data_IF_494321261864
#
_entry.id   IF_494321261864
#
_cell.length_a   1.000
_cell.length_b   1.000
_cell.length_c   1.000
_cell.angle_alpha   90.00
_cell.angle_beta   90.00
_cell.angle_gamma   90.00
#
_symmetry.space_group_name_H-M   'P 1'
#
loop_
_entity.id
_entity.type
_entity.pdbx_description
1 polymer ?
#
# COMPACT_ATOMS: atom_id res chain seq x y z
N UNK A 1 -74.03 -3.09 -26.66
CA UNK A 1 -73.36 -4.18 -25.88
C UNK A 1 -74.00 -5.43 -26.12
N UNK A 2 -73.58 -6.39 -25.26
CA UNK A 2 -74.05 -7.68 -25.31
C UNK A 2 -74.22 -8.28 -23.96
N UNK A 3 -75.08 -9.27 -23.69
CA UNK A 3 -75.36 -9.47 -22.90
C UNK A 3 -74.30 -10.52 -21.99
N UNK A 4 -74.03 -10.49 -21.02
CA UNK A 4 -72.93 -11.62 -20.09
C UNK A 4 -73.31 -12.51 -19.77
N UNK A 5 -74.70 -13.03 -19.73
CA UNK A 5 -75.36 -14.09 -19.39
C UNK A 5 -75.47 -14.90 -20.30
N UNK A 6 -75.84 -14.59 -21.77
CA UNK A 6 -76.29 -15.04 -22.96
C UNK A 6 -75.52 -14.83 -24.04
N UNK A 7 -74.75 -13.95 -24.14
CA UNK A 7 -73.78 -13.26 -25.18
C UNK A 7 -74.69 -12.27 -26.24
N UNK A 8 -76.18 -12.40 -26.26
CA UNK A 8 -76.81 -11.53 -27.31
C UNK A 8 -76.50 -10.74 -27.31
N UNK A 9 -76.90 -9.69 -28.54
CA UNK A 9 -76.68 -7.96 -28.79
C UNK A 9 -77.89 -7.50 -28.13
N UNK A 10 -77.86 -6.48 -26.94
CA UNK A 10 -78.51 -6.01 -26.38
C UNK A 10 -78.09 -4.31 -26.84
N UNK A 11 -79.90 -4.41 -27.67
CA UNK A 11 -79.74 -2.83 -27.90
C UNK A 11 -79.67 -1.73 -26.94
N UNK A 12 -79.15 -0.49 -27.60
CA UNK A 12 -78.38 0.34 -26.69
C UNK A 12 -80.02 1.33 -25.63
N UNK A 13 -79.51 1.45 -24.87
CA UNK A 13 -80.48 1.88 -23.70
C UNK A 13 -81.30 0.46 -23.30
N UNK A 14 -81.13 -0.54 -23.45
CA UNK A 14 -82.12 -1.62 -23.20
C UNK A 14 -81.58 -1.98 -21.37
N UNK A 15 -82.90 -1.86 -20.38
CA UNK A 15 -82.75 -1.94 -18.80
C UNK A 15 -81.94 -3.56 -18.66
N UNK A 16 -83.12 -4.40 -19.55
CA UNK A 16 -82.83 -5.69 -19.37
C UNK A 16 -82.48 -6.45 -20.98
N UNK A 17 -81.73 -7.84 -20.88
CA UNK A 17 -81.41 -8.43 -22.10
C UNK A 17 -82.58 -9.12 -22.63
N UNK A 18 -83.42 -8.79 -24.00
CA UNK A 18 -84.66 -9.50 -24.06
C UNK A 18 -84.57 -10.88 -24.10
N UNK A 19 -83.56 -11.37 -24.32
CA UNK A 19 -83.26 -13.14 -24.60
C UNK A 19 -83.46 -13.90 -23.65
N UNK A 20 -82.86 -13.13 -22.54
CA UNK A 20 -82.55 -14.36 -21.43
C UNK A 20 -83.36 -13.38 -19.91
N UNK A 21 -83.89 -12.32 -20.09
CA UNK A 21 -84.11 -11.03 -19.26
C UNK A 21 -83.50 -10.49 -17.77
N UNK A 22 -81.80 -10.81 -18.15
CA UNK A 22 -80.87 -10.39 -17.29
C UNK A 22 -80.59 -9.04 -17.34
N UNK A 23 -80.58 -7.98 -16.02
CA UNK A 23 -80.46 -6.89 -16.25
C UNK A 23 -79.41 -6.64 -17.17
N UNK A 24 -78.51 -5.29 -17.60
CA UNK A 24 -77.89 -5.10 -18.59
C UNK A 24 -76.98 -4.35 -17.92
N UNK A 25 -76.74 -3.61 -16.73
CA UNK A 25 -75.66 -3.28 -15.92
C UNK A 25 -75.85 -3.34 -14.05
N UNK A 26 -74.84 -3.49 -14.15
CA UNK A 26 -75.02 -3.57 -12.00
C UNK A 26 -74.48 -3.00 -11.47
N UNK A 27 -75.32 -2.02 -10.26
CA UNK A 27 -75.15 -0.47 -9.80
C UNK A 27 -73.90 -0.57 -9.47
N UNK A 28 -72.77 0.87 -9.79
CA UNK A 28 -71.21 1.09 -9.18
C UNK A 28 -71.16 1.36 -7.83
N UNK A 29 -72.19 1.90 -6.89
CA UNK A 29 -72.16 2.46 -5.13
C UNK A 29 -71.50 1.42 -4.64
N UNK A 30 -72.06 -0.19 -4.67
CA UNK A 30 -71.58 -1.34 -3.65
C UNK A 30 -70.36 -1.30 -4.20
N UNK A 31 -69.52 -1.28 -4.76
CA UNK A 31 -68.12 -1.68 -4.97
C UNK A 31 -67.19 -0.73 -4.27
N UNK A 32 -67.76 0.21 -4.48
CA UNK A 32 -66.63 1.29 -4.26
C UNK A 32 -66.52 1.69 -1.98
N UNK A 33 -67.87 1.06 -1.80
CA UNK A 33 -67.66 1.33 -0.37
C UNK A 33 -67.02 -0.49 0.05
N UNK A 34 -66.91 -1.41 -0.20
CA UNK A 34 -66.38 -2.31 -0.04
C UNK A 34 -64.78 -2.15 -0.08
N UNK A 35 -64.62 -1.19 -1.10
CA UNK A 35 -63.02 -1.42 -1.99
C UNK A 35 -62.52 -0.52 -0.68
N UNK A 36 -62.70 0.28 -0.28
CA UNK A 36 -61.95 1.90 0.69
C UNK A 36 -62.63 1.08 2.24
N UNK A 37 -63.49 -0.10 2.75
CA UNK A 37 -63.04 -0.70 3.45
C UNK A 37 -62.08 -1.68 3.81
N UNK A 38 -61.48 -2.90 2.76
CA UNK A 38 -60.37 -3.34 2.98
C UNK A 38 -59.40 -2.68 3.01
N UNK A 39 -58.81 -1.27 2.26
CA UNK A 39 -58.11 -0.13 2.44
C UNK A 39 -58.13 0.07 3.65
N UNK A 40 -58.66 0.59 4.37
CA UNK A 40 -58.69 0.41 5.78
C UNK A 40 -58.01 -0.40 6.98
N UNK A 41 -58.74 -1.35 6.58
CA UNK A 41 -57.97 -2.50 7.73
C UNK A 41 -56.65 -2.54 6.79
N UNK A 42 -56.35 -2.92 5.64
CA UNK A 42 -55.09 -3.13 5.09
C UNK A 42 -54.00 -2.10 6.28
N UNK A 43 -54.63 -0.77 5.50
CA UNK A 43 -53.48 0.53 6.43
C UNK A 43 -53.23 0.25 8.20
N UNK A 44 -54.15 -0.56 8.85
CA UNK A 44 -54.08 -0.65 10.53
C UNK A 44 -52.97 -1.75 10.85
N UNK A 45 -53.31 -2.95 9.61
CA UNK A 45 -52.70 -4.30 9.94
C UNK A 45 -51.48 -3.39 9.56
N UNK A 46 -51.00 -2.66 8.48
CA UNK A 46 -49.81 -2.52 8.06
C UNK A 46 -49.23 -1.25 9.26
N UNK A 47 -49.74 -0.53 10.02
CA UNK A 47 -49.23 0.28 11.27
C UNK A 47 -49.09 -0.65 12.19
N UNK A 48 -49.83 -1.66 12.88
CA UNK A 48 -48.99 -2.59 14.08
C UNK A 48 -48.38 -3.60 13.75
N UNK A 49 -47.97 -3.90 12.36
CA UNK A 49 -46.98 -4.60 11.83
C UNK A 49 -45.53 -3.35 12.07
N UNK A 50 -45.88 -2.13 11.45
CA UNK A 50 -44.35 -1.50 11.96
C UNK A 50 -44.26 -1.44 13.23
N UNK A 51 -45.22 -1.41 14.08
CA UNK A 51 -44.55 -1.11 15.42
C UNK A 51 -44.16 -2.38 16.41
N UNK A 52 -44.60 -3.76 15.80
CA UNK A 52 -44.33 -4.70 15.87
C UNK A 52 -42.21 -4.52 15.97
N UNK A 53 -42.02 -4.32 14.69
CA UNK A 53 -41.10 -4.28 14.06
C UNK A 53 -40.17 -3.42 14.59
N UNK A 54 -40.45 -2.27 15.26
CA UNK A 54 -39.70 -1.16 15.53
C UNK A 54 -39.80 -1.20 17.23
N UNK A 55 -40.85 -2.20 17.94
CA UNK A 55 -40.23 -2.71 18.90
C UNK A 55 -39.16 -3.57 19.20
N UNK A 56 -39.26 -5.09 18.35
CA UNK A 56 -38.61 -6.28 17.73
C UNK A 56 -36.84 -5.20 17.91
N UNK A 57 -36.73 -4.29 16.93
CA UNK A 57 -35.29 -3.99 16.81
C UNK A 57 -34.92 -2.99 18.07
N UNK A 58 -35.56 -2.42 18.73
CA UNK A 58 -35.73 -1.94 20.02
C UNK A 58 -34.99 -2.79 21.11
N UNK A 59 -35.43 -4.10 20.94
CA UNK A 59 -35.06 -5.48 22.07
C UNK A 59 -33.67 -5.60 21.55
N UNK A 60 -33.46 -6.15 20.37
CA UNK A 60 -32.13 -6.45 19.73
C UNK A 60 -31.10 -5.43 19.94
N UNK A 61 -31.34 -3.89 19.84
CA UNK A 61 -30.40 -2.68 20.44
C UNK A 61 -30.07 -3.21 21.66
N UNK A 62 -30.88 -3.24 22.65
CA UNK A 62 -30.76 -3.04 24.09
C UNK A 62 -30.04 -4.69 24.56
N UNK A 63 -30.49 -5.17 23.80
CA UNK A 63 -29.37 -6.72 23.50
C UNK A 63 -27.84 -6.65 23.13
N UNK A 64 -27.58 -6.09 22.47
CA UNK A 64 -26.40 -5.99 21.60
C UNK A 64 -25.64 -4.91 23.13
N UNK A 65 -26.22 -3.65 23.27
CA UNK A 65 -25.83 -3.07 24.36
C UNK A 65 -25.61 -4.09 25.58
N UNK A 66 -26.57 -4.50 26.26
CA UNK A 66 -26.03 -5.77 27.23
C UNK A 66 -24.92 -6.83 26.92
N UNK A 67 -25.24 -7.11 25.70
CA UNK A 67 -23.77 -7.84 25.25
C UNK A 67 -22.57 -7.19 25.80
N UNK A 68 -22.78 -6.15 24.81
CA UNK A 68 -21.24 -4.97 24.99
C UNK A 68 -21.00 -4.79 26.30
N UNK A 69 -21.83 -4.09 27.29
CA UNK A 69 -21.65 -4.06 28.43
C UNK A 69 -20.98 -5.77 29.54
N UNK A 70 -21.42 -6.62 29.03
CA UNK A 70 -20.97 -7.88 29.90
C UNK A 70 -20.25 -8.79 29.70
N UNK A 71 -20.18 -8.77 27.83
CA UNK A 71 -18.94 -8.82 27.36
C UNK A 71 -17.65 -7.80 26.98
N UNK A 72 -16.87 -7.64 28.19
CA UNK A 72 -15.94 -6.33 28.07
C UNK A 72 -14.90 -6.96 26.85
N UNK A 73 -15.53 -6.04 25.83
CA UNK A 73 -14.57 -6.32 25.06
C UNK A 73 -13.09 -6.35 25.06
N UNK A 74 -12.50 -8.00 25.04
CA UNK A 74 -11.41 -7.73 25.15
C UNK A 74 -10.26 -7.06 24.07
N UNK A 75 -10.48 -6.05 23.76
CA UNK A 75 -9.66 -5.32 22.79
C UNK A 75 -8.19 -5.61 23.61
N UNK A 76 -7.76 -6.57 23.01
CA UNK A 76 -6.41 -6.74 22.65
C UNK A 76 -5.69 -5.84 22.96
N UNK A 77 -5.19 -6.61 24.12
CA UNK A 77 -3.57 -5.90 24.75
C UNK A 77 -2.98 -5.97 24.07
N UNK A 78 -2.35 -5.39 22.96
CA UNK A 78 -1.51 -5.85 21.74
C UNK A 78 -0.31 -6.03 22.76
N UNK A 79 -0.01 -5.71 23.40
CA UNK A 79 1.66 -5.77 24.15
C UNK A 79 1.56 -6.85 24.82
N UNK A 80 0.85 -7.81 24.73
CA UNK A 80 1.00 -8.85 25.38
C UNK A 80 0.57 -10.25 24.91
N UNK A 81 -0.47 -10.23 23.63
CA UNK A 81 -0.41 -11.46 22.51
C UNK A 81 0.66 -11.42 22.26
N UNK A 82 1.78 -12.77 22.40
CA UNK A 82 2.33 -13.29 21.65
C UNK A 82 2.21 -14.08 20.26
N UNK A 83 2.15 -13.82 18.85
CA UNK A 83 1.52 -13.98 17.56
C UNK A 83 1.86 -15.56 17.58
N UNK A 84 0.67 -16.13 17.54
CA UNK A 84 0.60 -18.22 17.52
C UNK A 84 1.54 -18.29 16.00
N UNK A 85 2.29 -18.29 16.71
CA UNK A 85 3.10 -19.84 15.55
C UNK A 85 2.34 -20.68 14.84
N UNK A 86 1.54 -20.50 13.45
CA UNK A 86 0.91 -21.08 12.63
C UNK A 86 0.00 -20.76 12.09
N UNK A 87 -0.44 -19.68 12.43
CA UNK A 87 -0.95 -19.00 10.90
C UNK A 87 -0.47 -18.81 9.54
N UNK A 88 -0.89 -19.13 8.97
CA UNK A 88 0.15 -18.83 7.53
C UNK A 88 0.38 -17.51 7.29
N UNK A 89 1.48 -17.35 7.69
CA UNK A 89 2.75 -15.87 7.48
C UNK A 89 2.10 -15.74 5.91
N UNK A 90 1.23 -14.69 6.23
CA UNK A 90 1.06 -13.89 4.16
C UNK A 90 0.09 -14.93 3.46
N UNK A 91 -1.07 -14.43 2.81
CA UNK A 91 -1.25 -14.78 1.95
C UNK A 91 -0.60 -14.34 0.62
N UNK A 92 -0.56 -15.64 -0.40
CA UNK A 92 -0.49 -14.97 -1.87
C UNK A 92 -0.49 -13.68 -2.27
N UNK A 93 0.53 -13.09 -2.52
CA UNK A 93 -0.05 -11.73 -3.01
C UNK A 93 -1.11 -11.55 -4.24
N UNK A 94 -1.84 -10.79 -4.02
CA UNK A 94 -3.09 -10.94 -5.32
C UNK A 94 -3.05 -9.79 -6.33
N UNK A 95 -2.97 -10.03 -7.71
CA UNK A 95 -3.03 -8.54 -8.82
C UNK A 95 -2.90 -7.53 -8.13
N UNK A 96 -1.99 -6.69 -8.38
CA UNK A 96 -1.75 -5.24 -7.75
C UNK A 96 -1.46 -4.77 -6.37
N UNK A 97 -0.64 -6.02 -5.70
CA UNK A 97 -0.19 -5.80 -4.04
C UNK A 97 1.60 -6.37 -4.46
N UNK A 98 2.10 -5.50 -3.87
CA UNK A 98 3.44 -5.76 -3.34
C UNK A 98 4.00 -6.51 -2.04
N UNK A 99 4.94 -6.96 -1.87
CA UNK A 99 5.41 -7.91 -1.15
C UNK A 99 6.28 -6.96 -0.28
N UNK A 100 6.25 -5.65 -0.64
CA UNK A 100 7.02 -4.41 0.43
C UNK A 100 6.44 -2.80 -0.01
N UNK A 101 6.45 -1.91 0.95
CA UNK A 101 6.06 -0.60 0.43
C UNK A 101 6.61 0.14 -0.71
N UNK A 102 6.46 1.03 -1.65
CA UNK A 102 7.47 1.44 -2.85
C UNK A 102 8.31 2.49 -1.40
N UNK A 103 7.81 2.50 -0.64
CA UNK A 103 8.51 3.92 0.64
C UNK A 103 9.98 2.99 0.86
N UNK A 104 9.57 1.71 1.03
CA UNK A 104 10.68 1.03 2.30
C UNK A 104 11.75 0.76 1.15
N UNK A 105 11.44 -0.22 -0.01
CA UNK A 105 12.45 -0.93 -1.05
C UNK A 105 12.88 0.42 -1.60
N UNK A 106 12.66 1.83 -1.91
CA UNK A 106 13.28 3.20 -2.19
C UNK A 106 14.31 3.52 -1.10
N UNK A 107 14.05 2.99 0.17
CA UNK A 107 14.92 3.43 1.29
C UNK A 107 15.82 2.10 1.56
N UNK A 108 16.03 0.93 0.40
CA UNK A 108 17.17 0.05 0.30
C UNK A 108 16.22 -1.45 1.17
N UNK A 109 14.94 -1.59 1.61
CA UNK A 109 14.32 -2.71 1.74
C UNK A 109 14.48 -3.40 3.14
N UNK A 110 15.46 -2.71 4.23
CA UNK A 110 15.46 -3.80 5.03
C UNK A 110 14.88 -4.52 5.83
N UNK A 111 13.27 -3.80 5.84
CA UNK A 111 12.44 -3.77 6.74
C UNK A 111 10.83 -4.26 5.58
N UNK A 112 10.62 -5.30 6.20
CA UNK A 112 9.24 -5.52 5.41
C UNK A 112 8.33 -6.25 6.07
N UNK A 113 6.82 -5.68 6.83
CA UNK A 113 5.66 -6.24 7.58
C UNK A 113 4.55 -7.35 6.81
N UNK A 114 4.59 -8.02 7.43
CA UNK A 114 3.68 -9.33 7.29
C UNK A 114 2.66 -9.88 8.41
N UNK A 115 1.32 -9.43 8.31
CA UNK A 115 0.95 -9.88 9.64
C UNK A 115 1.07 -9.33 10.85
N UNK A 116 0.85 -10.12 11.59
CA UNK A 116 1.74 -9.11 12.97
C UNK A 116 3.10 -9.84 13.08
N UNK A 117 3.82 -10.68 12.23
CA UNK A 117 5.38 -10.46 12.48
C UNK A 117 5.81 -8.80 11.72
N UNK A 118 7.37 -8.07 11.82
CA UNK A 118 7.84 -7.58 11.10
C UNK A 118 9.47 -8.53 11.13
N UNK A 119 9.47 -8.68 9.57
CA UNK A 119 11.07 -8.98 9.29
C UNK A 119 11.74 -8.04 8.85
N UNK A 120 13.12 -8.27 9.31
CA UNK A 120 14.15 -6.95 9.28
C UNK A 120 15.79 -7.22 8.61
N UNK A 121 16.60 -6.71 8.38
CA UNK A 121 17.80 -6.73 8.15
C UNK A 121 19.04 -6.21 9.33
N UNK A 122 19.61 -7.36 9.85
CA UNK A 122 20.33 -6.76 11.11
C UNK A 122 22.05 -6.42 10.20
N UNK A 123 22.10 -6.54 8.81
CA UNK A 123 23.33 -6.25 8.02
C UNK A 123 24.27 -7.70 8.18
N UNK A 124 23.73 -8.89 9.01
CA UNK A 124 24.23 -10.35 8.91
C UNK A 124 23.18 -11.53 9.05
N UNK A 125 22.13 -10.93 8.61
CA UNK A 125 20.96 -11.99 8.70
C UNK A 125 19.94 -11.42 8.65
N UNK A 126 18.87 -12.41 8.13
CA UNK A 126 17.05 -11.82 8.26
C UNK A 126 16.83 -11.79 9.85
N UNK A 127 15.98 -10.98 10.26
CA UNK A 127 15.72 -11.14 11.52
C UNK A 127 13.95 -11.19 11.74
N UNK A 128 13.44 -11.86 12.52
CA UNK A 128 11.77 -11.86 12.71
C UNK A 128 12.01 -11.19 14.45
N UNK A 129 10.72 -10.03 14.08
CA UNK A 129 10.12 -10.10 15.66
C UNK A 129 8.51 -9.90 15.33
N UNK A 130 7.52 -9.57 16.35
CA UNK A 130 6.71 -8.86 16.80
C UNK A 130 6.78 -7.11 17.26
N UNK A 131 8.05 -6.88 17.46
CA UNK A 131 7.96 -5.69 18.31
C UNK A 131 9.40 -5.51 18.08
N UNK A 132 9.75 -4.08 17.15
CA UNK A 132 10.75 -3.55 16.96
C UNK A 132 11.97 -2.80 18.54
N UNK A 133 10.82 -2.87 19.44
CA UNK A 133 11.45 -2.84 20.95
C UNK A 133 12.10 -4.04 21.21
N UNK A 134 11.92 -4.85 20.80
CA UNK A 134 13.15 -6.63 21.42
C UNK A 134 13.95 -6.88 20.65
N UNK A 135 14.51 -7.51 21.13
CA UNK A 135 15.58 -8.80 20.24
C UNK A 135 14.64 -9.38 19.72
N UNK A 136 14.96 -9.25 18.39
CA UNK A 136 14.16 -10.08 16.81
C UNK A 136 14.73 -11.69 16.93
N UNK A 137 14.66 -12.83 16.75
CA UNK A 137 14.75 -14.35 16.44
C UNK A 137 15.31 -13.92 15.22
N UNK A 138 17.08 -14.69 14.92
CA UNK A 138 17.38 -14.60 13.45
C UNK A 138 16.85 -16.25 12.98
N UNK A 139 16.40 -15.62 11.43
CA UNK A 139 15.63 -16.38 10.53
C UNK A 139 16.81 -17.31 9.72
N UNK A 140 17.08 -16.31 9.20
CA UNK A 140 18.61 -16.99 8.47
C UNK A 140 20.15 -15.77 8.28
N UNK A 141 21.23 -16.25 7.92
CA UNK A 141 22.49 -15.73 7.63
C UNK A 141 22.36 -15.29 6.34
N UNK A 142 22.72 -14.22 6.55
CA UNK A 142 22.58 -13.49 4.78
C UNK A 142 23.69 -12.05 5.27
N UNK A 143 24.81 -12.23 4.52
CA UNK A 143 25.60 -10.41 4.17
C UNK A 143 24.56 -9.66 3.58
N UNK A 144 24.56 -8.18 4.38
CA UNK A 144 24.07 -7.32 3.57
C UNK A 144 22.69 -7.62 2.94
N UNK A 145 21.53 -8.14 3.93
CA UNK A 145 20.35 -8.62 3.03
C UNK A 145 19.64 -7.31 3.27
N UNK A 146 18.99 -6.84 1.83
CA UNK A 146 17.72 -6.02 1.36
C UNK A 146 16.84 -6.24 0.62
N UNK A 147 16.37 -5.25 0.39
CA UNK A 147 15.26 -5.08 -0.34
C UNK A 147 14.37 -6.28 -0.24
N UNK A 148 13.89 -6.47 0.96
CA UNK A 148 13.26 -7.67 1.49
C UNK A 148 11.61 -7.24 1.14
N UNK A 149 10.99 -8.85 0.27
CA UNK A 149 9.79 -8.93 -0.11
C UNK A 149 9.06 -9.96 1.08
N UNK A 150 7.60 -9.72 1.30
CA UNK A 150 6.96 -10.51 2.26
C UNK A 150 5.80 -11.22 0.91
N UNK A 151 5.78 -12.32 0.55
CA UNK A 151 4.98 -12.94 -0.71
C UNK A 151 5.09 -14.33 -0.10
N UNK A 152 3.25 -14.80 -0.04
CA UNK A 152 2.83 -16.12 0.26
C UNK A 152 3.44 -16.55 2.25
N UNK A 153 4.43 -17.62 1.93
CA UNK A 153 5.49 -18.46 3.30
C UNK A 153 6.75 -17.95 2.99
N UNK A 154 7.09 -16.81 2.28
CA UNK A 154 8.50 -16.78 2.00
C UNK A 154 8.54 -15.19 2.44
N UNK A 155 10.37 -14.60 2.49
CA UNK A 155 11.03 -13.94 2.18
C UNK A 155 11.94 -13.48 1.01
N UNK A 156 11.28 -12.85 0.46
CA UNK A 156 12.31 -12.78 -0.96
C UNK A 156 13.50 -11.21 -0.68
N UNK A 157 14.53 -11.46 -0.75
CA UNK A 157 15.39 -10.80 -0.90
C UNK A 157 16.63 -10.54 -1.60
N UNK A 158 17.70 -9.38 -1.60
CA UNK A 158 18.87 -9.38 -1.96
C UNK A 158 19.97 -9.28 -1.16
N UNK A 159 20.89 -10.27 -1.13
CA UNK A 159 21.86 -10.27 -0.39
C UNK A 159 23.57 -10.56 -1.32
N UNK A 160 24.31 -10.06 -0.82
CA UNK A 160 26.13 -10.31 -1.15
C UNK A 160 26.21 -11.88 -1.67
N UNK A 161 26.92 -11.94 -2.82
CA UNK A 161 27.12 -13.58 -2.98
C UNK A 161 29.02 -13.43 -2.61
N UNK A 162 29.14 -14.09 -1.25
CA UNK A 162 30.79 -14.32 -0.78
C UNK A 162 30.60 -12.99 -0.48
N UNK A 163 32.41 -12.79 -1.01
CA UNK A 163 32.75 -11.17 -0.52
C UNK A 163 32.72 -10.47 -2.09
N UNK A 164 32.10 -10.87 -3.06
CA UNK A 164 31.60 -10.11 -4.14
C UNK A 164 31.29 -8.80 -4.13
N UNK A 165 31.57 -7.42 -4.02
CA UNK A 165 30.50 -6.28 -3.99
C UNK A 165 29.23 -6.57 -4.72
N UNK A 166 28.41 -7.25 -5.40
CA UNK A 166 27.29 -7.33 -5.86
C UNK A 166 26.39 -8.04 -5.00
N UNK A 167 25.03 -8.43 -5.27
CA UNK A 167 24.18 -8.76 -4.47
C UNK A 167 23.04 -9.38 -5.57
N UNK A 168 22.81 -10.91 -5.04
CA UNK A 168 21.81 -11.77 -5.87
C UNK A 168 20.46 -11.89 -5.17
N UNK A 169 19.92 -12.66 -5.82
CA UNK A 169 18.66 -13.08 -5.21
C UNK A 169 18.43 -14.48 -4.25
N UNK A 170 17.94 -14.22 -2.96
CA UNK A 170 17.52 -15.01 -2.11
C UNK A 170 15.88 -15.14 -1.80
N UNK A 171 15.87 -16.55 -0.96
CA UNK A 171 14.75 -16.82 -0.54
C UNK A 171 14.50 -17.17 0.53
N UNK A 172 13.76 -16.93 2.02
CA UNK A 172 13.87 -18.03 3.11
C UNK A 172 12.91 -18.00 3.14
N UNK A 173 12.00 -19.24 3.74
CA UNK A 173 11.19 -19.29 4.24
C UNK A 173 10.72 -18.29 5.37
N UNK A 174 8.93 -17.81 5.70
CA UNK A 174 8.81 -17.01 7.07
C UNK A 174 9.09 -17.88 8.62
N UNK A 175 9.29 -19.24 8.45
CA UNK A 175 9.64 -20.16 9.63
C UNK A 175 11.32 -20.65 9.70
N UNK A 176 12.00 -19.97 8.75
CA UNK A 176 13.32 -20.05 9.08
C UNK A 176 13.44 -21.71 8.23
N UNK A 177 12.64 -22.17 8.03
CA UNK A 177 12.86 -23.65 7.48
C UNK A 177 13.63 -24.05 6.34
N UNK A 178 13.98 -23.76 5.52
CA UNK A 178 14.42 -23.49 4.26
C UNK A 178 14.48 -21.60 3.71
N UNK A 179 15.95 -22.27 3.20
CA UNK A 179 16.52 -20.66 2.56
C UNK A 179 17.65 -21.16 1.24
N UNK A 180 17.49 -20.52 -0.04
CA UNK A 180 18.05 -20.78 -0.71
C UNK A 180 17.81 -19.59 -1.58
N UNK A 181 19.46 -19.79 -2.83
CA UNK A 181 19.49 -18.79 -3.92
C UNK A 181 18.93 -18.95 -4.86
N UNK A 182 18.05 -17.92 -5.11
CA UNK A 182 16.81 -18.04 -6.74
C UNK A 182 17.52 -18.06 -7.96
N UNK A 183 18.54 -16.99 -7.95
CA UNK A 183 19.18 -16.10 -8.88
C UNK A 183 20.71 -16.47 -8.65
N UNK A 184 21.66 -16.20 -9.91
CA UNK A 184 22.86 -15.92 -9.07
C UNK A 184 23.01 -14.83 -10.40
N UNK A 185 22.49 -14.29 -11.02
CA UNK A 185 22.27 -12.67 -11.64
C UNK A 185 22.59 -11.59 -10.72
N UNK A 186 23.90 -11.01 -11.03
CA UNK A 186 23.99 -9.91 -9.91
C UNK A 186 22.72 -8.61 -10.44
N UNK A 187 21.97 -8.02 -9.34
CA UNK A 187 20.75 -7.28 -9.63
C UNK A 187 20.67 -6.33 -8.28
N UNK A 188 19.92 -5.61 -8.57
CA UNK A 188 19.51 -4.66 -7.40
C UNK A 188 17.76 -4.53 -7.61
N UNK A 189 17.00 -3.61 -6.67
CA UNK A 189 15.51 -3.02 -6.80
C UNK A 189 14.43 -4.12 -6.89
N UNK A 190 14.88 -5.25 -6.10
CA UNK A 190 13.69 -6.68 -6.24
C UNK A 190 12.65 -5.85 -5.60
N UNK A 191 11.20 -6.08 -6.77
CA UNK A 191 10.09 -5.96 -5.73
C UNK A 191 9.17 -7.13 -5.76
N UNK A 192 8.11 -7.79 -5.24
CA UNK A 192 7.59 -8.62 -5.61
C UNK A 192 6.24 -7.90 -5.64
N UNK A 193 5.83 -8.21 -7.07
CA UNK A 193 4.16 -7.94 -6.82
C UNK A 193 3.46 -9.16 -7.93
N UNK A 194 1.89 -8.59 -7.32
CA UNK A 194 1.01 -10.22 -7.96
C UNK A 194 2.31 -12.06 -7.60
N UNK A 195 2.09 -12.47 -8.45
CA UNK A 195 2.38 -13.89 -8.59
C UNK A 195 4.20 -13.28 -9.57
N UNK A 196 4.82 -12.37 -9.26
CA UNK A 196 6.16 -12.07 -9.80
C UNK A 196 7.15 -11.31 -8.87
N UNK A 197 8.54 -11.75 -9.25
CA UNK A 197 9.11 -10.96 -8.97
C UNK A 197 10.06 -9.98 -10.24
N UNK A 198 10.30 -8.51 -9.92
CA UNK A 198 10.89 -7.81 -10.61
C UNK A 198 12.14 -7.41 -10.01
N UNK A 199 13.15 -6.99 -10.78
CA UNK A 199 14.24 -6.81 -10.63
C UNK A 199 15.42 -6.17 -11.52
N UNK A 200 16.29 -5.16 -11.16
CA UNK A 200 17.01 -4.64 -12.30
C UNK A 200 18.24 -5.00 -12.45
N UNK A 201 18.87 -5.43 -13.97
CA UNK A 201 20.31 -5.69 -13.86
C UNK A 201 21.26 -4.71 -14.15
N UNK A 202 22.35 -3.88 -13.41
CA UNK A 202 23.10 -3.31 -14.30
C UNK A 202 24.06 -3.38 -14.82
N UNK A 203 24.89 -2.97 -15.24
CA UNK A 203 26.27 -3.34 -15.98
C UNK A 203 27.65 -2.65 -15.07
N UNK A 204 27.72 -3.91 -14.49
CA UNK A 204 28.80 -3.58 -13.61
C UNK A 204 30.11 -2.68 -13.98
N UNK A 205 29.88 -2.23 -15.63
CA UNK A 205 30.70 -1.38 -16.46
C UNK A 205 30.48 0.18 -16.45
N UNK A 206 29.05 0.10 -16.29
CA UNK A 206 28.35 1.57 -16.23
C UNK A 206 29.04 2.05 -15.17
N UNK A 207 28.60 3.59 -15.39
CA UNK A 207 29.02 4.86 -14.17
C UNK A 207 27.75 5.24 -14.43
N UNK A 208 26.70 4.74 -14.33
CA UNK A 208 25.22 4.77 -14.09
C UNK A 208 24.45 3.93 -13.44
N UNK A 209 23.23 4.57 -12.40
CA UNK A 209 21.96 3.40 -11.63
C UNK A 209 21.23 2.85 -13.11
N UNK A 210 21.35 2.60 -14.21
CA UNK A 210 20.94 2.40 -15.17
C UNK A 210 20.70 0.68 -15.78
N UNK A 211 19.60 -0.04 -15.78
CA UNK A 211 19.48 -1.16 -15.82
C UNK A 211 18.88 -1.98 -16.79
N UNK A 212 18.81 -3.41 -17.22
CA UNK A 212 17.49 -3.61 -17.96
C UNK A 212 16.33 -4.11 -16.30
N UNK A 213 15.72 -4.13 -16.67
CA UNK A 213 14.39 -4.59 -16.04
C UNK A 213 13.87 -5.88 -16.46
N UNK A 214 14.02 -6.64 -15.82
CA UNK A 214 13.69 -8.23 -15.36
C UNK A 214 12.39 -8.54 -14.77
N UNK A 215 11.70 -9.72 -14.94
CA UNK A 215 11.14 -10.24 -13.94
C UNK A 215 11.01 -11.80 -14.14
N UNK A 216 10.48 -12.81 -13.53
CA UNK A 216 10.58 -13.68 -13.06
C UNK A 216 9.43 -14.34 -12.08
N UNK A 217 8.89 -15.61 -11.91
CA UNK A 217 8.09 -16.18 -11.17
C UNK A 217 8.66 -16.51 -10.00
N UNK A 218 7.57 -16.95 -8.59
CA UNK A 218 7.95 -16.44 -7.68
C UNK A 218 8.98 -18.03 -6.89
N UNK A 219 9.06 -19.08 -8.16
CA UNK A 219 10.23 -19.79 -7.65
C UNK A 219 11.32 -19.75 -8.63
N UNK A 220 11.93 -18.79 -9.22
CA UNK A 220 12.66 -18.08 -9.88
C UNK A 220 12.98 -18.61 -11.59
N UNK A 221 11.88 -19.76 -12.03
CA UNK A 221 11.51 -19.67 -13.15
C UNK A 221 10.55 -18.55 -14.36
N UNK A 222 10.92 -19.00 -15.70
CA UNK A 222 10.07 -17.95 -16.10
C UNK A 222 10.81 -16.29 -16.51
N UNK A 223 11.86 -16.44 -16.56
CA UNK A 223 13.06 -14.97 -16.35
C UNK A 223 12.55 -14.54 -17.92
N UNK A 224 11.89 -12.74 -17.85
CA UNK A 224 11.36 -11.87 -18.71
C UNK A 224 12.14 -10.78 -18.57
N UNK A 225 12.93 -10.26 -19.69
CA UNK A 225 12.98 -8.95 -19.83
C UNK A 225 11.86 -8.42 -20.13
N UNK A 226 10.81 -7.07 -19.14
CA UNK A 226 9.85 -6.24 -18.85
C UNK A 226 10.31 -5.45 -20.28
N UNK A 227 11.55 -4.40 -20.08
CA UNK A 227 11.51 -3.37 -21.50
C UNK A 227 12.97 -3.55 -21.78
N UNK A 228 13.23 -3.31 -23.04
CA UNK A 228 14.19 -2.91 -24.43
C UNK A 228 15.38 -1.96 -23.52
N UNK A 229 14.85 -0.97 -23.32
CA UNK A 229 15.35 0.26 -22.53
C UNK A 229 16.33 -0.37 -21.19
N UNK A 230 17.57 0.56 -21.19
CA UNK A 230 17.72 1.04 -20.01
C UNK A 230 17.17 2.02 -19.38
N UNK A 231 16.79 1.79 -17.83
CA UNK A 231 16.10 2.80 -17.16
C UNK A 231 16.41 2.54 -15.83
N UNK A 232 16.31 3.44 -14.48
CA UNK A 232 16.26 3.69 -13.44
C UNK A 232 15.26 3.12 -12.92
N UNK A 233 14.91 1.48 -12.67
CA UNK A 233 13.80 1.23 -11.53
C UNK A 233 13.42 2.13 -10.41
N UNK A 234 12.33 2.58 -9.88
CA UNK A 234 11.93 2.99 -8.99
C UNK A 234 11.02 1.98 -7.70
N UNK A 235 10.41 1.34 -8.60
CA UNK A 235 9.04 0.62 -7.62
C UNK A 235 8.00 0.18 -8.41
N UNK A 236 7.15 -0.35 -7.87
CA UNK A 236 5.71 -1.02 -8.29
C UNK A 236 4.86 -0.38 -7.64
N UNK A 237 3.52 0.75 -8.00
CA UNK A 237 2.21 0.66 -6.73
C UNK A 237 1.29 0.39 -7.79
N UNK A 238 0.55 -0.62 -7.15
CA UNK A 238 -0.75 -1.37 -8.00
C UNK A 238 -0.19 -2.04 -9.07
N UNK A 239 -0.38 -1.97 -10.30
CA UNK A 239 -0.21 -3.51 -11.56
C UNK A 239 0.93 -2.30 -12.12
N UNK A 240 1.62 -0.91 -11.80
CA UNK A 240 2.20 0.15 -12.55
C UNK A 240 3.20 -0.25 -12.12
N UNK A 241 4.89 -0.40 -12.97
CA UNK A 241 6.12 -0.27 -12.99
C UNK A 241 6.40 1.43 -13.10
N UNK A 242 6.71 2.33 -12.15
CA UNK A 242 7.84 3.22 -12.39
C UNK A 242 9.11 3.67 -12.45
N UNK A 243 9.25 4.11 -13.51
CA UNK A 243 10.74 4.25 -13.94
C UNK A 243 11.25 5.29 -14.43
N UNK A 244 12.59 5.65 -14.26
CA UNK A 244 13.03 6.91 -15.07
C UNK A 244 14.20 6.95 -15.82
N UNK A 245 14.08 7.83 -17.11
CA UNK A 245 15.38 7.58 -18.11
C UNK A 245 16.03 8.88 -17.67
N UNK A 246 17.38 8.32 -17.73
CA UNK A 246 18.42 9.99 -17.60
C UNK A 246 18.54 10.59 -18.67
N UNK A 247 18.02 12.05 -18.73
CA UNK A 247 18.93 12.86 -19.92
C UNK A 247 19.44 14.25 -19.42
N UNK A 248 20.63 13.67 -19.50
CA UNK A 248 21.43 15.42 -18.98
C UNK A 248 21.70 15.61 -17.54
N UNK A 249 20.88 16.29 -17.26
CA UNK A 249 20.89 16.57 -15.75
C UNK A 249 19.14 16.33 -15.01
N UNK A 250 18.40 15.93 -15.94
CA UNK A 250 17.09 15.72 -15.78
C UNK A 250 16.38 14.75 -15.80
N UNK A 251 15.59 13.94 -14.92
CA UNK A 251 15.15 12.55 -15.08
C UNK A 251 13.57 13.02 -15.96
N UNK A 252 13.48 11.80 -16.62
CA UNK A 252 11.66 11.51 -17.65
C UNK A 252 10.85 10.83 -16.36
N UNK A 253 10.10 10.72 -15.62
CA UNK A 253 9.37 9.94 -15.34
C UNK A 253 8.35 9.01 -16.33
N UNK A 254 8.52 7.58 -16.28
CA UNK A 254 7.24 6.77 -16.84
C UNK A 254 6.82 5.63 -15.72
N UNK A 255 5.75 5.23 -16.24
CA UNK A 255 5.16 4.18 -16.12
C UNK A 255 4.71 3.08 -17.22
N UNK A 256 4.63 1.98 -16.49
CA UNK A 256 4.17 0.80 -17.82
C UNK A 256 3.76 -0.35 -16.60
N UNK A 257 2.61 -1.05 -17.33
CA UNK A 257 1.74 -2.09 -17.10
C UNK A 257 3.15 -2.80 -16.47
N UNK A 258 2.75 -3.93 -15.49
CA UNK A 258 3.77 -5.18 -15.02
C UNK A 258 3.83 -6.18 -16.08
N UNK A 259 2.83 -6.45 -16.78
CA UNK A 259 2.88 -7.31 -18.54
C UNK A 259 3.51 -6.27 -19.45
N UNK A 260 4.23 -5.37 -19.24
CA UNK A 260 4.55 -4.22 -20.34
C UNK A 260 4.21 -3.23 -21.53
N UNK A 261 2.61 -3.25 -21.04
CA UNK A 261 1.64 -2.58 -21.98
C UNK A 261 1.80 -1.16 -21.44
N UNK A 262 0.79 -0.81 -21.89
CA UNK A 262 0.45 0.86 -21.25
C UNK A 262 1.03 1.47 -21.23
N UNK A 263 2.42 1.74 -21.96
CA UNK A 263 3.59 2.65 -21.02
C UNK A 263 2.89 4.11 -21.95
N UNK A 264 3.41 5.04 -20.81
CA UNK A 264 3.06 6.47 -20.61
C UNK A 264 4.36 7.17 -19.54
N UNK A 265 4.34 8.26 -20.60
CA UNK A 265 5.26 9.49 -19.76
C UNK A 265 4.27 10.08 -18.58
N UNK A 266 4.74 10.02 -17.16
CA UNK A 266 4.15 11.03 -16.94
C UNK A 266 4.33 12.66 -16.47
N UNK A 267 6.19 12.73 -16.28
CA UNK A 267 6.71 14.09 -15.80
C UNK A 267 7.88 14.26 -16.85
N UNK A 268 7.67 15.23 -18.07
CA UNK A 268 8.95 15.36 -18.38
C UNK A 268 10.54 15.91 -18.43
N UNK A 269 10.58 16.66 -17.29
CA UNK A 269 11.28 16.85 -16.41
C UNK A 269 11.54 17.52 -14.99
N UNK A 270 12.23 16.47 -13.96
CA UNK A 270 12.47 17.05 -12.43
C UNK A 270 13.61 16.77 -12.17
N UNK A 271 13.86 17.68 -11.27
CA UNK A 271 15.33 17.20 -10.58
C UNK A 271 15.66 16.91 -9.74
N UNK A 272 15.98 15.32 -8.87
CA UNK A 272 15.83 14.94 -7.52
C UNK A 272 17.44 14.69 -6.71
N UNK A 273 17.56 14.98 -5.84
CA UNK A 273 18.65 14.75 -4.53
C UNK A 273 17.95 13.56 -3.69
N UNK A 274 16.73 12.77 -3.93
CA UNK A 274 16.71 11.90 -3.00
C UNK A 274 15.90 10.85 -3.82
N UNK A 275 16.01 9.48 -3.27
CA UNK A 275 15.79 8.00 -4.83
C UNK A 275 13.62 8.87 -4.26
N UNK A 276 13.19 8.98 -5.72
CA UNK A 276 11.55 9.24 -5.77
C UNK A 276 11.21 8.35 -4.94
N UNK A 277 9.60 8.91 -4.60
CA UNK A 277 8.35 7.79 -3.97
C UNK A 277 7.25 8.16 -4.68
N UNK A 278 6.70 6.89 -5.34
CA UNK A 278 5.56 7.34 -5.61
C UNK A 278 4.58 6.78 -4.57
N UNK A 279 3.47 7.71 -4.59
CA UNK A 279 2.32 7.00 -3.52
C UNK A 279 1.10 7.68 -4.18
N UNK A 280 0.29 6.86 -3.95
CA UNK A 280 -1.37 7.57 -4.33
C UNK A 280 -1.59 8.55 -5.29
N UNK A 281 -0.74 8.40 -6.36
CA UNK A 281 -1.08 8.91 -7.40
C UNK A 281 -0.18 10.20 -7.67
N UNK A 282 1.10 10.68 -6.50
CA UNK A 282 1.87 11.67 -6.57
C UNK A 282 3.60 11.18 -6.60
N UNK A 283 4.19 11.61 -6.81
CA UNK A 283 5.32 11.58 -6.66
C UNK A 283 5.83 12.80 -5.74
N UNK A 284 6.93 12.18 -5.01
CA UNK A 284 7.47 12.58 -3.50
C UNK A 284 9.44 12.74 -3.81
N UNK A 285 9.37 13.65 -3.71
CA UNK A 285 10.96 13.72 -3.64
C UNK A 285 11.55 15.34 -2.92
N UNK A 286 12.89 14.76 -2.82
CA UNK A 286 13.61 15.87 -2.18
C UNK A 286 14.13 16.84 -3.49
N UNK A 287 14.44 18.34 -3.68
CA UNK A 287 15.36 18.94 -4.85
C UNK A 287 15.74 20.06 -4.46
N UNK A 288 16.89 19.99 -5.20
CA UNK A 288 18.04 21.72 -4.38
C UNK A 288 17.26 23.04 -5.19
N UNK A 289 17.52 24.15 -3.71
CA UNK A 289 16.90 25.12 -3.72
C UNK A 289 18.06 26.16 -4.55
N UNK A 290 17.57 27.64 -4.83
CA UNK A 290 18.63 28.44 -4.73
C UNK A 290 19.39 29.00 -3.72
N UNK A 291 18.59 29.00 -2.61
CA UNK A 291 19.50 29.26 -1.61
C UNK A 291 20.50 28.05 -1.43
N UNK A 292 20.84 27.23 -1.69
CA UNK A 292 21.44 25.48 -1.44
C UNK A 292 20.68 25.04 -0.42
N UNK A 293 19.65 25.35 -0.09
CA UNK A 293 18.84 24.15 0.79
C UNK A 293 18.58 23.00 -0.37
N UNK A 294 17.47 22.23 0.61
CA UNK A 294 16.70 21.48 -0.32
C UNK A 294 14.85 21.79 0.30
N UNK A 295 14.35 20.71 -0.52
CA UNK A 295 13.18 21.39 -0.64
C UNK A 295 12.16 19.88 -0.49
N UNK A 296 11.29 19.37 0.40
CA UNK A 296 10.39 18.03 -0.03
C UNK A 296 9.29 19.06 -0.87
N UNK A 297 9.05 17.98 -2.07
CA UNK A 297 8.27 18.31 -3.11
C UNK A 297 7.27 17.11 -3.06
N UNK A 298 6.05 17.13 -3.70
CA UNK A 298 5.33 16.54 -4.58
C UNK A 298 4.79 17.07 -5.52
N UNK A 299 4.59 16.02 -6.75
CA UNK A 299 3.89 16.66 -8.07
C UNK A 299 3.23 15.24 -8.32
N UNK A 300 1.76 16.38 -8.90
CA UNK A 300 0.90 15.04 -9.05
C UNK A 300 0.81 14.45 -10.70
N UNK A 301 1.20 13.15 -10.72
CA UNK A 301 1.14 12.16 -11.91
C UNK A 301 0.44 12.41 -12.91
N UNK A 302 0.69 13.42 -13.80
CA UNK A 302 0.56 13.80 -15.20
C UNK A 302 1.32 14.56 -16.06
N UNK A 303 1.15 14.51 -17.23
CA UNK A 303 2.45 15.74 -18.17
C UNK A 303 2.03 17.13 -17.72
N UNK A 304 0.93 17.70 -17.06
CA UNK A 304 0.41 19.01 -16.71
C UNK A 304 0.86 18.84 -15.23
N UNK A 305 0.76 17.99 -14.58
CA UNK A 305 0.88 17.40 -12.98
C UNK A 305 1.98 19.16 -12.74
N UNK A 306 1.23 19.82 -11.73
CA UNK A 306 1.59 20.96 -10.96
C UNK A 306 2.73 20.34 -9.81
N UNK A 307 3.64 21.06 -9.52
CA UNK A 307 4.89 20.69 -8.59
C UNK A 307 4.31 21.67 -7.35
N UNK A 308 4.39 20.67 -6.06
CA UNK A 308 4.00 21.48 -4.91
C UNK A 308 5.32 21.16 -4.05
N UNK A 309 5.91 22.84 -3.55
CA UNK A 309 6.95 22.26 -2.48
C UNK A 309 5.73 22.44 -1.51
N UNK A 310 6.32 21.26 -0.05
CA UNK A 310 5.70 20.56 0.98
C UNK A 310 6.50 21.36 2.33
N UNK A 311 7.71 21.01 1.96
CA UNK A 311 9.14 21.66 2.91
C UNK A 311 10.02 21.99 2.70
N UNK A 312 10.65 23.08 3.32
CA UNK A 312 11.39 23.86 2.98
C UNK A 312 12.52 23.20 4.12
N UNK A 313 13.98 22.69 3.84
CA UNK A 313 14.65 21.79 4.93
C UNK A 313 16.14 22.29 5.01
N UNK A 314 16.95 22.03 5.88
CA UNK A 314 18.61 22.91 5.52
C UNK A 314 19.10 21.60 5.10
N UNK A 315 20.11 21.97 3.83
CA UNK A 315 20.79 21.02 3.09
C UNK A 315 22.57 20.80 3.62
N UNK A 316 22.85 19.48 3.92
CA UNK A 316 24.07 19.59 3.96
C UNK A 316 25.08 19.32 2.66
N UNK A 317 26.23 19.50 3.05
CA UNK A 317 26.93 19.62 1.69
C UNK A 317 27.12 18.45 0.82
N UNK A 318 26.88 17.31 1.55
CA UNK A 318 26.82 15.90 1.07
C UNK A 318 25.65 15.50 0.52
N UNK A 319 25.63 15.39 -0.60
CA UNK A 319 24.32 15.27 -1.40
C UNK A 319 23.91 13.48 -1.82
N UNK A 320 24.40 12.65 -0.56
CA UNK A 320 24.20 11.11 -0.28
C UNK A 320 22.72 11.17 0.06
N UNK A 321 22.12 10.48 -0.51
CA UNK A 321 20.82 10.33 -0.39
C UNK A 321 19.71 10.58 0.52
N UNK A 322 19.39 11.81 0.08
CA UNK A 322 18.05 12.36 1.83
C UNK A 322 17.38 10.98 1.83
N UNK A 323 17.02 10.21 2.67
CA UNK A 323 16.08 9.35 3.15
C UNK A 323 14.19 9.67 3.42
N UNK A 324 13.71 9.34 2.50
CA UNK A 324 11.96 9.83 2.08
C UNK A 324 11.18 8.57 2.51
N UNK A 325 10.54 8.39 3.47
CA UNK A 325 9.06 7.46 3.35
C UNK A 325 8.01 8.25 2.98
N UNK A 326 7.02 7.74 2.49
CA UNK A 326 5.79 8.47 2.74
C UNK A 326 4.56 7.22 3.00
N UNK A 327 3.79 6.86 4.23
CA UNK A 327 3.07 5.91 4.65
C UNK A 327 1.40 7.00 5.12
N UNK A 328 0.46 6.78 5.13
CA UNK A 328 -0.86 6.96 5.70
C UNK A 328 -0.79 8.42 6.21
N UNK A 329 -0.64 9.08 4.91
CA UNK A 329 -0.80 10.78 4.71
C UNK A 329 0.16 11.38 4.84
N UNK A 330 1.49 11.19 5.28
CA UNK A 330 2.63 11.45 6.01
C UNK A 330 3.69 11.68 5.02
N UNK A 331 4.49 12.06 5.11
CA UNK A 331 5.87 12.29 4.39
C UNK A 331 6.80 12.54 6.21
N UNK A 332 7.87 11.24 5.79
CA UNK A 332 9.19 11.28 7.00
C UNK A 332 10.13 11.20 6.30
N UNK A 333 10.77 12.30 6.57
CA UNK A 333 12.26 12.66 6.11
C UNK A 333 13.08 13.19 7.15
N UNK A 334 14.55 12.67 6.31
CA UNK A 334 16.00 13.62 7.30
C UNK A 334 16.27 15.09 6.93
N UNK A 335 16.21 15.88 7.79
CA UNK A 335 16.82 17.38 7.71
C UNK A 335 17.85 17.20 8.08
N UNK A 336 19.20 17.58 7.15
CA UNK A 336 20.21 17.26 7.80
C UNK A 336 20.99 18.80 8.79
N UNK A 337 19.73 19.81 8.98
CA UNK A 337 20.65 20.76 9.67
C UNK A 337 21.23 22.04 8.76
N UNK A 338 21.62 22.79 9.12
CA UNK A 338 22.19 23.85 8.49
C UNK A 338 23.75 23.83 9.15
N UNK A 339 24.54 23.26 8.33
CA UNK A 339 26.13 22.94 8.97
C UNK A 339 27.30 24.02 8.61
N UNK A 340 26.41 25.01 7.59
CA UNK A 340 27.06 26.48 7.56
C UNK A 340 27.91 26.65 8.99
N UNK A 341 26.92 26.74 10.31
CA UNK A 341 27.76 27.17 11.70
C UNK A 341 27.91 26.50 12.93
N UNK A 342 27.85 24.50 12.29
CA UNK A 342 28.55 23.74 13.50
C UNK A 342 29.34 22.77 12.74
N UNK A 343 30.15 22.46 13.66
CA UNK A 343 31.46 21.35 13.46
C UNK A 343 30.80 20.06 13.08
N UNK A 344 29.24 19.56 13.77
CA UNK A 344 28.64 18.43 13.03
C UNK A 344 27.32 18.68 12.61
N UNK A 345 27.01 17.74 11.73
CA UNK A 345 25.78 18.18 11.10
C UNK A 345 24.58 17.40 12.45
N UNK A 346 23.96 17.95 12.82
CA UNK A 346 22.54 17.06 13.54
C UNK A 346 21.09 16.70 12.46
N UNK A 347 21.63 15.32 12.34
CA UNK A 347 20.31 15.20 11.21
C UNK A 347 19.28 14.76 12.23
N UNK A 348 17.84 15.32 12.02
CA UNK A 348 16.91 15.38 12.46
C UNK A 348 15.74 13.97 11.98
N UNK A 349 15.09 13.53 12.25
CA UNK A 349 14.03 13.01 11.69
C UNK A 349 12.81 13.39 11.73
N UNK A 350 12.36 14.07 10.79
CA UNK A 350 10.83 14.87 10.93
C UNK A 350 9.85 14.06 10.47
N UNK A 351 8.37 14.42 10.47
CA UNK A 351 7.44 14.28 9.43
C UNK A 351 6.41 15.62 9.11
N UNK A 352 5.87 15.64 8.21
CA UNK A 352 4.76 16.19 7.84
C UNK A 352 3.55 16.00 7.19
N UNK A 353 2.59 16.28 6.94
CA UNK A 353 1.36 15.88 6.30
C UNK A 353 1.36 16.23 4.92
N UNK A 354 1.36 15.12 3.99
CA UNK A 354 1.32 15.18 2.84
C UNK A 354 1.04 16.29 1.97
N UNK A 355 0.36 17.12 2.58
CA UNK A 355 0.04 18.60 1.83
C UNK A 355 1.01 20.21 2.75
N UNK A 356 1.83 19.58 3.26
CA UNK A 356 2.55 20.69 4.23
C UNK A 356 2.43 20.68 5.26
N UNK A 357 1.16 20.52 5.94
CA UNK A 357 0.35 20.93 7.09
C UNK A 357 1.17 20.08 8.36
N UNK A 358 1.11 20.18 9.68
CA UNK A 358 1.77 19.83 10.67
C UNK A 358 3.17 19.38 10.97
N UNK A 359 4.42 20.41 10.62
CA UNK A 359 5.29 19.62 10.63
C UNK A 359 5.66 19.10 11.91
N UNK A 360 6.62 18.19 12.24
CA UNK A 360 6.76 17.67 13.78
C UNK A 360 8.20 16.84 13.46
N UNK A 361 8.88 17.26 14.70
CA UNK A 361 10.07 16.87 14.58
C UNK A 361 10.37 15.34 15.74
N UNK A 362 10.23 14.54 15.07
CA UNK A 362 10.86 13.06 15.75
C UNK A 362 11.66 12.86 16.50
N UNK A 363 12.89 13.19 16.25
CA UNK A 363 13.91 12.76 17.05
C UNK A 363 15.23 13.64 16.50
N UNK A 364 16.23 14.07 17.88
CA UNK A 364 17.07 15.68 17.93
C UNK A 364 18.30 14.54 18.18
N UNK A 365 18.87 13.28 17.16
CA UNK A 365 20.60 13.04 17.50
C UNK A 365 20.75 11.76 16.72
N UNK A 366 20.15 11.65 15.60
CA UNK A 366 21.20 10.35 15.08
C UNK A 366 21.95 10.40 13.49
N UNK A 367 22.81 9.74 13.29
CA UNK A 367 23.55 10.21 12.35
C UNK A 367 23.20 8.80 11.08
N UNK A 368 22.79 9.19 10.08
CA UNK A 368 23.25 8.65 8.60
C UNK A 368 21.47 7.87 8.53
N UNK A 369 20.27 8.32 8.75
CA UNK A 369 19.45 7.16 9.41
C UNK A 369 18.52 7.04 7.79
N UNK A 370 18.03 5.84 7.18
CA UNK A 370 16.80 5.06 6.50
C UNK A 370 15.93 5.11 7.16
N UNK A 371 14.81 5.58 6.86
CA UNK A 371 13.43 5.28 7.38
C UNK A 371 12.49 4.46 6.53
N UNK A 372 11.60 3.39 7.56
CA UNK A 372 10.81 2.28 6.95
C UNK A 372 9.73 2.57 8.29
N UNK A 373 8.64 1.90 7.50
CA UNK A 373 7.20 1.56 8.01
C UNK A 373 7.22 0.59 7.84
N UNK A 374 5.81 0.09 8.89
CA UNK A 374 5.48 -1.04 9.23
C UNK A 374 3.34 -0.77 10.11
N UNK A 375 2.98 -0.48 8.96
CA UNK A 375 1.73 0.24 9.10
C UNK A 375 1.58 1.62 10.04
N UNK A 376 1.49 2.06 11.26
CA UNK A 376 1.37 2.98 11.88
C UNK A 376 3.67 3.63 12.56
N UNK A 377 3.63 2.53 12.41
CA UNK A 377 5.02 2.32 12.99
C UNK A 377 6.11 2.69 12.23
N UNK A 378 6.99 3.76 12.73
CA UNK A 378 8.13 4.16 12.00
C UNK A 378 9.09 3.72 12.78
N UNK A 379 10.58 3.41 12.16
CA UNK A 379 11.34 2.99 12.23
C UNK A 379 12.55 3.37 11.30
N UNK A 380 13.51 3.89 12.47
CA UNK A 380 14.61 4.35 11.59
C UNK A 380 15.74 3.57 11.72
N UNK A 381 16.50 2.85 10.69
CA UNK A 381 18.17 2.26 11.01
C UNK A 381 19.29 3.11 10.49
N UNK A 382 20.52 2.59 11.04
CA UNK A 382 21.77 3.37 10.76
C UNK A 382 22.80 2.18 10.99
N UNK A 383 24.00 3.09 10.41
CA UNK A 383 24.85 1.43 10.29
C UNK A 383 25.78 1.94 11.56
N UNK A 384 25.95 0.92 12.09
CA UNK A 384 27.07 1.09 13.58
C UNK A 384 28.21 1.35 13.24
N UNK A 385 28.89 0.53 11.87
CA UNK A 385 30.41 0.28 11.80
C UNK A 385 30.29 1.44 9.87
N UNK A 386 31.56 2.16 9.61
CA UNK A 386 31.87 1.88 8.21
C UNK A 386 32.67 1.08 8.23
N UNK A 387 32.10 -0.28 7.59
CA UNK A 387 32.66 -1.51 7.58
C UNK A 387 33.50 -1.85 6.16
N UNK A 388 34.82 -1.40 6.15
CA UNK A 388 35.59 -1.69 4.69
C UNK A 388 35.26 -2.96 4.13
N UNK A 389 34.74 -3.88 5.27
CA UNK A 389 34.33 -4.93 4.71
C UNK A 389 33.23 -5.62 5.14
N UNK A 390 32.55 -6.13 4.19
CA UNK A 390 31.36 -6.68 4.18
C UNK A 390 30.51 -7.24 5.42
N UNK A 391 31.27 -8.15 5.61
CA UNK A 391 31.52 -9.04 6.89
C UNK A 391 31.07 -8.58 8.15
N UNK A 392 31.71 -7.17 8.19
CA UNK A 392 31.36 -6.73 9.65
C UNK A 392 30.45 -5.96 9.68
N UNK A 393 29.56 -5.44 8.60
CA UNK A 393 28.43 -4.64 8.40
C UNK A 393 27.21 -5.21 9.31
N UNK A 394 26.96 -4.12 10.14
CA UNK A 394 26.20 -3.63 11.37
C UNK A 394 25.07 -3.09 11.16
N UNK A 395 23.36 -3.24 11.43
CA UNK A 395 22.27 -2.12 11.50
C UNK A 395 22.02 -2.15 12.70
N UNK A 396 21.55 -1.23 13.50
CA UNK A 396 21.07 -0.98 14.47
C UNK A 396 19.67 -0.29 14.12
N UNK A 397 17.97 -0.65 15.08
CA UNK A 397 17.11 -0.20 14.45
C UNK A 397 16.44 0.66 15.71
N UNK A 398 15.95 1.41 15.29
CA UNK A 398 15.24 2.93 16.28
C UNK A 398 13.56 2.75 16.09
N UNK A 399 12.68 2.55 16.89
CA UNK A 399 11.33 2.95 16.85
C UNK A 399 11.32 4.45 17.07
N UNK A 400 10.75 5.14 16.14
CA UNK A 400 10.45 6.83 16.46
C UNK A 400 9.25 6.36 17.41
N UNK A 401 9.10 7.31 18.80
CA UNK A 401 7.61 7.46 18.95
C UNK A 401 7.38 8.98 18.52
#
# INVERSE_FOLDING_TARGET
MYCKNCGNKISEGAKFCKSCGAPAVEPSEKRETEQARRESIRREKAKKRRKILLACLLVLAVCACVVFAYVKPNWIDRKTAKPEDGKPAAAALAKGETGNSFANLANGGELVKSGSWIYYSNGQGIYKTADMSEEGTQLCRATVPGNLNAAGEWIYYTAAKGTEHYNVIYRVRMNGSESEMLSEEPCTMLTAAGDKLYYQIVDQNSEGYEGKLFSMNMDGSGVKQVLEDQIRFLGIEKDWIYYTTYQGEQNTLYRVKTDGTEEERLISEFRSCSVPVVKDGWLYYGRAAEDGSWKLCRQKLSADGKREDIVQAAASSSYWEIALNVCDGWVYYVDLGNTKDTEEPQERVCRVKVDGSEPELMSDGGWSCRIFTADQDVMCCFSKNSADELENWQLEWEVME
#
